data_IF_052532184288
#
_entry.id   IF_052532184288
#
_cell.length_a   1.000
_cell.length_b   1.000
_cell.length_c   1.000
_cell.angle_alpha   90.00
_cell.angle_beta   90.00
_cell.angle_gamma   90.00
#
_symmetry.space_group_name_H-M   'P 1'
#
loop_
_entity.id
_entity.type
_entity.pdbx_description
1 polymer ?
#
# COMPACT_ATOMS: atom_id res chain seq x y z
N UNK A 1 -20.98 17.10 -44.21
CA UNK A 1 -20.67 18.31 -44.39
C UNK A 1 -19.40 18.15 -43.96
N UNK A 2 -18.42 18.15 -44.97
CA UNK A 2 -16.80 17.51 -44.81
C UNK A 2 -16.23 19.04 -44.93
N UNK A 3 -14.90 19.09 -44.12
CA UNK A 3 -14.17 19.66 -44.67
C UNK A 3 -12.95 19.29 -43.50
N UNK A 4 -12.08 18.30 -44.03
CA UNK A 4 -10.45 18.70 -44.58
C UNK A 4 -9.53 19.44 -44.16
N UNK A 5 -8.70 19.00 -43.94
CA UNK A 5 -6.80 19.25 -43.38
C UNK A 5 -6.70 20.44 -43.89
N UNK A 6 -5.93 20.76 -43.20
CA UNK A 6 -4.50 21.02 -43.95
C UNK A 6 -2.90 20.88 -43.14
N UNK A 7 -2.50 20.49 -43.28
CA UNK A 7 -0.87 20.28 -43.02
C UNK A 7 0.17 21.57 -42.80
N UNK A 8 0.80 21.66 -42.23
CA UNK A 8 2.26 22.59 -42.58
C UNK A 8 3.66 22.13 -41.26
N UNK A 9 4.35 21.56 -42.01
CA UNK A 9 5.19 21.58 -42.36
C UNK A 9 7.07 21.60 -41.59
N UNK A 10 7.73 21.16 -40.96
CA UNK A 10 9.36 21.69 -41.14
C UNK A 10 9.73 23.04 -40.57
N UNK A 11 10.48 22.78 -39.58
CA UNK A 11 11.88 23.80 -39.73
C UNK A 11 13.09 23.43 -38.67
N UNK A 12 13.59 22.26 -39.47
CA UNK A 12 15.51 22.26 -39.11
C UNK A 12 16.02 23.21 -38.63
N UNK A 13 16.80 23.52 -37.54
CA UNK A 13 18.00 24.50 -37.60
C UNK A 13 19.38 23.47 -36.78
N UNK A 14 19.86 23.79 -37.70
CA UNK A 14 21.45 23.35 -37.66
C UNK A 14 21.79 23.74 -36.01
N UNK A 15 22.72 22.83 -35.62
CA UNK A 15 23.62 23.35 -34.01
C UNK A 15 25.24 23.07 -34.67
N UNK A 16 25.84 24.02 -34.93
CA UNK A 16 27.18 24.46 -34.77
C UNK A 16 27.90 23.83 -33.63
N UNK A 17 29.17 22.80 -34.24
CA UNK A 17 29.95 22.41 -33.15
C UNK A 17 31.34 23.55 -33.38
N UNK A 18 31.59 23.65 -32.01
CA UNK A 18 33.27 24.88 -31.74
C UNK A 18 33.59 23.67 -31.15
N UNK A 19 34.84 23.01 -31.48
CA UNK A 19 36.21 22.27 -30.66
C UNK A 19 36.84 23.41 -30.38
N UNK A 20 37.45 23.55 -29.22
CA UNK A 20 38.84 23.99 -29.20
C UNK A 20 39.59 23.15 -28.00
N UNK A 21 40.37 22.87 -28.80
CA UNK A 21 41.59 21.85 -27.98
C UNK A 21 42.19 23.18 -27.28
N UNK A 22 42.77 22.72 -25.69
CA UNK A 22 44.12 23.29 -25.28
C UNK A 22 44.65 22.36 -24.11
N UNK A 23 45.99 21.71 -24.22
CA UNK A 23 46.53 20.97 -23.94
C UNK A 23 47.42 21.52 -22.87
N UNK A 24 47.71 20.76 -21.74
CA UNK A 24 48.92 20.57 -20.81
C UNK A 24 48.92 21.41 -19.50
N UNK A 25 49.00 20.76 -18.39
CA UNK A 25 49.38 20.99 -16.59
C UNK A 25 49.33 19.93 -16.09
N UNK A 26 49.99 19.06 -16.13
CA UNK A 26 49.91 17.86 -15.00
C UNK A 26 50.90 18.82 -13.76
N UNK A 27 49.71 18.30 -12.16
CA UNK A 27 50.58 18.51 -11.22
C UNK A 27 49.84 17.89 -10.39
N UNK A 28 50.43 16.18 -9.39
CA UNK A 28 49.23 15.65 -8.86
C UNK A 28 49.68 16.15 -7.44
N UNK A 29 48.39 16.27 -6.89
CA UNK A 29 48.18 16.21 -5.47
C UNK A 29 47.48 15.34 -5.26
N UNK A 30 46.83 14.14 -4.79
CA UNK A 30 46.09 13.71 -4.29
C UNK A 30 45.41 14.12 -2.94
N UNK A 31 44.32 14.70 -2.95
CA UNK A 31 44.14 15.10 -1.71
C UNK A 31 42.76 13.57 -1.79
N UNK A 32 43.19 12.93 -0.81
CA UNK A 32 41.98 11.76 -0.26
C UNK A 32 40.98 13.05 -0.15
N UNK A 33 39.47 12.65 -0.42
CA UNK A 33 38.58 13.34 -0.26
C UNK A 33 38.27 12.86 0.93
N UNK A 34 38.02 13.48 2.20
CA UNK A 34 37.91 12.88 3.39
C UNK A 34 36.38 12.86 3.35
N UNK A 35 35.50 11.66 3.16
CA UNK A 35 33.90 11.40 3.49
C UNK A 35 33.25 12.64 3.94
N UNK A 36 32.54 13.74 3.46
CA UNK A 36 31.77 14.49 4.33
C UNK A 36 30.49 13.76 4.64
N UNK A 37 31.17 13.95 6.12
CA UNK A 37 30.07 12.79 7.04
C UNK A 37 28.54 14.39 6.25
N UNK A 38 27.84 13.41 6.07
CA UNK A 38 26.24 14.04 6.31
C UNK A 38 25.72 14.89 6.97
N UNK A 39 24.87 16.01 6.47
CA UNK A 39 24.53 16.71 7.59
C UNK A 39 23.42 15.54 8.46
N UNK A 40 23.49 15.10 9.71
CA UNK A 40 22.09 14.67 9.84
C UNK A 40 20.99 15.15 9.74
N UNK A 41 20.52 16.68 9.78
CA UNK A 41 19.65 17.57 9.61
C UNK A 41 19.18 17.98 8.28
N UNK A 42 19.91 17.87 7.06
CA UNK A 42 20.03 17.91 6.21
C UNK A 42 18.28 17.60 5.54
N UNK A 43 17.73 17.96 4.95
CA UNK A 43 15.89 17.29 3.93
C UNK A 43 16.92 16.25 3.11
N UNK A 44 16.05 14.56 3.68
CA UNK A 44 16.49 13.57 2.63
C UNK A 44 15.96 14.08 1.05
N UNK A 45 16.63 14.04 0.32
CA UNK A 45 15.85 14.13 -1.06
C UNK A 45 15.00 13.09 -2.04
N UNK A 46 14.03 13.44 -2.61
CA UNK A 46 13.05 12.89 -2.77
C UNK A 46 13.39 11.48 -3.70
N UNK A 47 14.69 11.53 -4.29
CA UNK A 47 15.25 10.45 -5.58
C UNK A 47 15.36 9.30 -3.91
N UNK A 48 15.87 9.39 -2.73
CA UNK A 48 15.63 8.87 -1.76
C UNK A 48 14.20 8.08 -0.81
N UNK A 49 13.52 8.69 -1.35
CA UNK A 49 12.40 7.91 -0.50
C UNK A 49 11.22 7.52 -1.93
N UNK A 50 12.05 7.66 -3.31
CA UNK A 50 11.05 7.00 -4.41
C UNK A 50 11.41 5.65 -4.27
N UNK A 51 10.33 4.85 -4.24
CA UNK A 51 10.33 3.51 -4.91
C UNK A 51 11.50 3.24 -6.05
N UNK A 52 12.84 2.20 -5.50
CA UNK A 52 13.61 2.27 -6.83
C UNK A 52 13.00 1.04 -7.77
N UNK A 53 13.71 1.80 -8.94
CA UNK A 53 13.50 1.54 -10.07
C UNK A 53 13.90 -0.11 -10.51
N UNK A 54 14.76 -0.94 -9.29
CA UNK A 54 14.77 -2.02 -9.31
C UNK A 54 13.92 -2.88 -9.00
N UNK A 55 12.99 -2.32 -8.21
CA UNK A 55 11.47 -3.08 -7.65
C UNK A 55 10.40 -3.29 -9.02
N UNK A 56 10.44 -4.46 -8.80
CA UNK A 56 9.26 -5.27 -9.94
C UNK A 56 8.59 -6.08 -8.67
N UNK A 57 7.00 -6.48 -10.17
CA UNK A 57 6.32 -7.47 -9.46
C UNK A 57 7.17 -8.57 -8.57
N UNK A 58 6.05 -9.37 -7.95
CA UNK A 58 6.41 -10.39 -7.14
C UNK A 58 5.92 -11.64 -7.49
N UNK A 59 4.72 -11.40 -8.05
CA UNK A 59 3.49 -12.11 -8.55
C UNK A 59 2.78 -11.26 -9.54
N UNK A 60 2.79 -12.00 -10.56
CA UNK A 60 1.76 -12.25 -11.90
C UNK A 60 0.19 -12.07 -11.56
N UNK A 61 -0.44 -11.38 -10.62
CA UNK A 61 -1.64 -10.92 -10.32
C UNK A 61 -2.33 -10.18 -10.30
N UNK A 62 -3.40 -9.33 -11.10
CA UNK A 62 -3.90 -7.57 -10.53
C UNK A 62 -4.28 -7.89 -8.87
N UNK A 63 -3.53 -7.45 -8.15
CA UNK A 63 -3.57 -7.05 -6.91
C UNK A 63 -3.22 -5.50 -6.29
N UNK A 64 -3.82 -5.10 -5.36
CA UNK A 64 -3.68 -3.84 -5.10
C UNK A 64 -3.69 -4.01 -3.71
N UNK A 65 -3.32 -3.00 -2.75
CA UNK A 65 -2.95 -3.03 -1.84
C UNK A 65 -2.96 -4.04 -0.92
N UNK A 66 -1.37 -4.57 -1.12
CA UNK A 66 -1.06 -5.56 -0.72
C UNK A 66 -0.59 -5.17 0.63
N UNK A 67 -0.51 -6.68 1.37
CA UNK A 67 -0.21 -6.96 2.32
C UNK A 67 0.57 -8.50 2.22
N UNK A 68 1.71 -8.13 3.37
CA UNK A 68 2.33 -9.15 3.94
C UNK A 68 2.20 -9.48 4.99
N UNK A 69 2.28 -10.35 5.98
CA UNK A 69 2.90 -11.41 7.26
C UNK A 69 4.07 -12.21 7.66
N UNK A 70 4.80 -12.29 8.04
CA UNK A 70 5.49 -13.52 8.76
C UNK A 70 5.37 -14.12 9.25
N UNK A 71 4.96 -15.37 9.36
CA UNK A 71 4.56 -16.38 10.43
C UNK A 71 5.71 -16.98 11.12
N UNK A 72 6.41 -16.78 11.79
CA UNK A 72 7.94 -17.08 12.05
C UNK A 72 7.63 -18.97 12.69
N UNK A 73 6.65 -19.10 13.65
CA UNK A 73 6.52 -20.91 14.08
C UNK A 73 6.48 -21.58 12.71
N UNK A 74 5.99 -21.02 11.42
CA UNK A 74 6.03 -21.88 10.31
C UNK A 74 6.98 -21.44 9.06
N UNK A 75 7.50 -20.55 9.38
CA UNK A 75 8.64 -19.71 8.75
C UNK A 75 7.89 -19.67 7.02
N UNK A 76 6.66 -18.82 6.88
CA UNK A 76 5.72 -18.59 5.76
C UNK A 76 5.62 -17.31 5.90
N UNK A 77 6.05 -16.47 4.62
CA UNK A 77 5.46 -15.27 4.26
C UNK A 77 4.27 -15.59 3.54
N UNK A 78 3.37 -14.93 4.06
CA UNK A 78 1.51 -14.87 4.01
C UNK A 78 0.96 -13.44 3.18
N UNK A 79 0.50 -13.84 2.09
CA UNK A 79 0.14 -12.13 0.80
C UNK A 79 -1.23 -13.01 0.79
N UNK A 80 -2.27 -11.33 0.56
CA UNK A 80 -2.93 -11.42 0.03
C UNK A 80 -3.00 -9.91 -0.30
N UNK A 81 -4.32 -9.41 -0.70
CA UNK A 81 -4.40 -8.26 -1.07
C UNK A 81 -5.70 -7.74 -2.01
N UNK A 82 -6.25 -6.86 -2.19
CA UNK A 82 -7.59 -6.61 -3.47
C UNK A 82 -6.94 -6.86 -4.27
N UNK A 83 -8.07 -8.52 -4.95
CA UNK A 83 -7.84 -9.08 -5.80
C UNK A 83 -8.98 -8.95 -7.35
N UNK A 84 -8.58 -8.78 -8.67
CA UNK A 84 -9.60 -9.04 -9.42
C UNK A 84 -9.88 -10.21 -9.78
N UNK A 85 -11.54 -10.73 -9.60
CA UNK A 85 -12.12 -11.78 -10.52
C UNK A 85 -11.38 -12.09 -11.75
N UNK A 86 -10.27 -12.97 -11.94
CA UNK A 86 -9.94 -13.15 -13.63
C UNK A 86 -11.59 -13.78 -14.46
N UNK A 87 -12.50 -13.49 -13.86
CA UNK A 87 -13.79 -14.16 -14.91
C UNK A 87 -14.66 -12.78 -15.11
N UNK A 88 -14.11 -11.71 -14.36
CA UNK A 88 -14.36 -10.25 -14.06
C UNK A 88 -13.86 -8.99 -14.27
N UNK A 89 -12.50 -9.42 -14.36
CA UNK A 89 -12.26 -8.17 -15.18
C UNK A 89 -12.82 -7.12 -15.80
N UNK A 90 -12.72 -5.56 -15.89
CA UNK A 90 -14.11 -4.93 -16.61
C UNK A 90 -12.61 -4.39 -17.29
N UNK A 91 -13.17 -3.99 -18.22
CA UNK A 91 -12.82 -2.98 -19.60
C UNK A 91 -13.84 -2.07 -19.36
N UNK A 92 -13.33 -0.56 -19.66
CA UNK A 92 -13.96 0.62 -19.83
C UNK A 92 -13.87 1.42 -18.51
N UNK A 93 -15.01 1.84 -17.89
CA UNK A 93 -15.22 2.96 -17.55
C UNK A 93 -14.65 2.44 -15.62
N UNK A 94 -14.72 1.69 -15.27
CA UNK A 94 -14.61 0.43 -14.04
C UNK A 94 -13.36 -0.05 -13.87
N UNK A 95 -12.89 -0.14 -12.09
CA UNK A 95 -11.48 -0.27 -11.78
C UNK A 95 -11.26 -1.46 -11.97
N UNK A 96 -10.28 -2.45 -12.03
CA UNK A 96 -10.09 -3.84 -11.90
C UNK A 96 -10.58 -4.30 -10.57
N UNK A 97 -10.63 -2.96 -9.73
CA UNK A 97 -10.62 -3.53 -8.25
C UNK A 97 -12.39 -3.77 -7.60
N UNK A 98 -13.31 -3.20 -8.43
CA UNK A 98 -14.64 -2.85 -8.67
C UNK A 98 -15.17 -4.25 -8.17
N UNK A 99 -14.30 -5.50 -8.43
CA UNK A 99 -15.92 -6.72 -8.72
C UNK A 99 -14.45 -7.48 -8.19
N UNK A 100 -14.48 -8.36 -7.38
CA UNK A 100 -14.34 -9.64 -7.21
C UNK A 100 -15.10 -10.50 -6.34
N UNK A 101 -15.09 -11.90 -6.34
CA UNK A 101 -15.87 -13.29 -5.64
C UNK A 101 -14.78 -13.58 -4.04
N UNK A 102 -14.26 -12.98 -3.34
CA UNK A 102 -13.68 -13.13 -2.29
C UNK A 102 -12.26 -12.77 -1.87
N UNK A 103 -11.82 -13.30 -1.19
CA UNK A 103 -10.51 -13.41 -0.28
C UNK A 103 -9.43 -14.18 -1.01
N UNK A 104 -8.24 -14.11 -1.83
CA UNK A 104 -6.90 -14.73 -1.61
C UNK A 104 -5.89 -14.93 -0.68
N UNK A 105 -5.85 -15.87 -1.17
CA UNK A 105 -4.13 -16.21 0.04
C UNK A 105 -3.08 -16.83 -0.87
N UNK A 106 -1.91 -16.28 -0.63
CA UNK A 106 -0.67 -16.81 -1.20
C UNK A 106 0.36 -17.02 0.16
N UNK A 107 1.37 -17.95 -0.27
CA UNK A 107 2.36 -18.15 0.58
C UNK A 107 3.65 -18.49 0.35
N UNK A 108 4.89 -17.84 0.69
CA UNK A 108 5.92 -17.97 0.14
C UNK A 108 7.19 -18.27 1.36
N UNK A 109 8.26 -19.20 1.10
CA UNK A 109 9.24 -19.04 1.90
C UNK A 109 10.25 -18.23 1.82
N UNK A 110 10.11 -17.28 0.42
CA UNK A 110 11.44 -16.28 0.17
C UNK A 110 10.95 -15.07 -0.32
N UNK A 111 9.86 -14.95 -0.47
CA UNK A 111 9.01 -13.69 -1.02
C UNK A 111 8.97 -13.83 -2.56
N UNK A 112 9.81 -14.64 -3.57
CA UNK A 112 10.18 -14.64 -4.66
C UNK A 112 9.31 -15.50 -5.45
N UNK A 113 8.99 -16.78 -4.83
CA UNK A 113 7.95 -17.77 -4.94
C UNK A 113 7.41 -18.18 -4.15
N UNK A 114 5.80 -17.64 -5.22
CA UNK A 114 4.46 -17.75 -4.14
C UNK A 114 3.63 -18.84 -4.53
N UNK A 115 3.24 -19.58 -3.55
CA UNK A 115 2.03 -20.56 -3.71
C UNK A 115 0.52 -20.14 -3.55
N UNK A 116 0.01 -20.81 -4.34
CA UNK A 116 -1.24 -20.34 -4.44
C UNK A 116 -2.22 -21.03 -3.02
N UNK A 117 -3.00 -20.99 -2.14
CA UNK A 117 -3.42 -21.43 -1.14
C UNK A 117 -4.97 -21.37 -1.47
N UNK A 118 -5.75 -20.49 -2.21
CA UNK A 118 -6.83 -20.56 -3.24
C UNK A 118 -7.84 -19.47 -2.72
N UNK A 119 -9.08 -19.47 -2.43
CA UNK A 119 -10.22 -18.15 -1.86
C UNK A 119 -10.30 -19.37 -0.73
N UNK A 120 -10.38 -18.18 0.42
CA UNK A 120 -10.08 -18.46 1.74
C UNK A 120 -11.56 -18.16 2.51
N UNK A 121 -12.45 -17.43 1.84
CA UNK A 121 -13.51 -16.44 1.81
C UNK A 121 -14.33 -16.06 0.73
N UNK A 122 -15.28 -16.34 0.58
CA UNK A 122 -16.24 -16.00 -0.31
C UNK A 122 -17.63 -15.01 -0.07
N UNK A 123 -18.17 -14.30 -1.07
CA UNK A 123 -19.10 -13.55 -0.72
C UNK A 123 -20.71 -14.68 -1.40
N UNK A 124 -20.75 -16.07 -1.56
CA UNK A 124 -21.37 -16.28 -1.75
C UNK A 124 -21.68 -17.17 -0.98
N UNK A 125 -20.68 -17.89 -0.21
CA UNK A 125 -20.48 -19.14 0.97
C UNK A 125 -20.81 -18.57 2.34
N UNK A 126 -20.05 -17.26 2.55
CA UNK A 126 -19.20 -17.47 3.55
C UNK A 126 -19.61 -16.10 4.48
N UNK A 127 -20.34 -14.83 3.30
CA UNK A 127 -20.66 -13.68 3.84
C UNK A 127 -22.23 -13.52 4.67
N UNK A 128 -22.05 -12.76 5.75
CA UNK A 128 -23.13 -12.43 6.12
C UNK A 128 -23.84 -11.63 5.41
N UNK A 129 -25.30 -11.38 5.64
CA UNK A 129 -26.75 -11.07 4.49
C UNK A 129 -26.17 -9.08 4.24
N UNK A 130 -25.54 -8.59 5.27
CA UNK A 130 -25.52 -7.02 5.31
C UNK A 130 -24.05 -6.94 4.41
N UNK A 131 -23.24 -7.97 4.41
CA UNK A 131 -21.61 -7.94 3.28
C UNK A 131 -22.01 -8.12 1.92
N UNK A 132 -23.55 -9.11 1.55
CA UNK A 132 -23.99 -9.17 0.14
C UNK A 132 -24.39 -8.35 -0.18
N UNK A 133 -24.88 -7.12 0.12
CA UNK A 133 -25.33 -6.05 -0.47
C UNK A 133 -23.87 -5.50 -1.47
N UNK A 134 -24.48 -5.74 -2.22
CA UNK A 134 -23.22 -4.65 -3.57
C UNK A 134 -23.97 -3.02 -3.78
N UNK A 135 -22.92 -2.61 -4.54
CA UNK A 135 -23.50 -1.36 -4.99
C UNK A 135 -23.74 -1.69 -6.42
N UNK A 136 -24.68 -0.99 -6.94
CA UNK A 136 -25.13 -0.99 -8.23
C UNK A 136 -24.08 -0.69 -9.31
N UNK A 137 -23.59 -1.40 -10.21
CA UNK A 137 -22.96 -1.13 -11.15
C UNK A 137 -23.07 -0.45 -12.33
N UNK A 138 -22.38 0.35 -12.79
CA UNK A 138 -22.20 1.81 -13.71
C UNK A 138 -22.90 0.91 -15.31
N UNK A 139 -24.60 1.81 -15.69
CA UNK A 139 -24.93 0.90 -16.88
C UNK A 139 -23.41 0.75 -17.92
N UNK A 140 -23.24 -0.11 -18.50
CA UNK A 140 -22.70 -0.62 -19.48
C UNK A 140 -21.56 -0.84 -19.33
N UNK A 141 -21.55 -1.20 -18.19
CA UNK A 141 -20.50 -1.97 -18.11
C UNK A 141 -20.02 -3.49 -18.10
N UNK A 142 -18.76 -4.12 -18.68
CA UNK A 142 -18.41 -5.41 -19.27
C UNK A 142 -17.71 -6.13 -18.58
N UNK A 143 -17.50 -7.17 -18.82
CA UNK A 143 -15.99 -7.96 -18.73
C UNK A 143 -15.19 -7.45 -19.47
N UNK A 144 -13.67 -8.28 -19.11
CA UNK A 144 -12.81 -8.32 -20.71
C UNK A 144 -13.02 -8.86 -21.49
N UNK A 145 -13.69 -9.54 -21.97
CA UNK A 145 -14.44 -10.75 -22.78
C UNK A 145 -15.60 -10.07 -23.42
N UNK A 146 -16.09 -8.74 -23.31
CA UNK A 146 -17.73 -8.34 -23.70
C UNK A 146 -18.49 -8.23 -22.43
N UNK A 147 -18.58 -9.74 -21.88
CA UNK A 147 -19.67 -10.35 -21.63
C UNK A 147 -20.77 -8.83 -20.36
N UNK A 148 -21.85 -8.44 -20.71
CA UNK A 148 -22.27 -7.74 -19.70
C UNK A 148 -22.76 -8.19 -18.34
N UNK A 149 -21.71 -7.26 -16.96
CA UNK A 149 -21.83 -7.82 -15.66
C UNK A 149 -23.24 -7.28 -15.15
N UNK A 150 -23.41 -8.38 -14.00
CA UNK A 150 -24.35 -8.38 -12.91
C UNK A 150 -25.23 -6.89 -12.51
N UNK A 151 -26.65 -6.65 -12.51
CA UNK A 151 -26.72 -5.28 -12.03
C UNK A 151 -25.98 -5.10 -10.59
N UNK A 152 -24.95 -5.95 -9.90
CA UNK A 152 -24.69 -5.23 -8.66
C UNK A 152 -23.15 -5.64 -8.53
N UNK A 153 -22.30 -4.59 -8.62
CA UNK A 153 -21.31 -4.99 -7.86
C UNK A 153 -20.35 -5.14 -6.28
N UNK A 154 -19.35 -5.94 -6.50
CA UNK A 154 -19.09 -5.90 -5.05
C UNK A 154 -17.64 -6.82 -5.33
N UNK A 155 -16.90 -5.83 -4.49
CA UNK A 155 -15.32 -6.27 -4.03
C UNK A 155 -15.69 -6.15 -2.48
N UNK A 156 -14.14 -7.17 -2.40
CA UNK A 156 -13.70 -6.57 -0.46
C UNK A 156 -11.87 -6.25 -1.06
N UNK A 157 -11.84 -5.21 -0.38
CA UNK A 157 -10.95 -4.33 -0.68
C UNK A 157 -10.32 -4.48 0.61
N UNK A 158 -8.62 -4.26 0.81
CA UNK A 158 -7.76 -3.49 1.39
C UNK A 158 -7.99 -5.10 2.55
N UNK A 159 -7.79 -6.16 2.20
CA UNK A 159 -7.36 -7.39 3.09
C UNK A 159 -5.98 -7.31 4.00
N UNK A 160 -5.74 -7.72 5.04
CA UNK A 160 -4.96 -7.73 6.06
C UNK A 160 -5.04 -9.00 7.03
N UNK A 161 -4.04 -10.08 6.51
CA UNK A 161 -3.87 -11.10 7.52
C UNK A 161 -3.17 -11.00 8.80
N UNK A 162 -3.48 -11.06 9.91
CA UNK A 162 -3.04 -10.82 11.15
C UNK A 162 -2.79 -12.18 12.24
N UNK A 163 -1.64 -12.12 12.57
CA UNK A 163 -1.62 -13.68 13.43
C UNK A 163 -1.65 -12.54 14.84
N UNK A 164 -2.62 -12.87 15.41
CA UNK A 164 -2.35 -12.32 17.07
C UNK A 164 -1.56 -13.13 18.00
N UNK A 165 -0.09 -12.90 18.50
CA UNK A 165 0.73 -13.54 19.03
C UNK A 165 -0.18 -13.82 20.30
N UNK A 166 0.16 -12.96 21.56
CA UNK A 166 -0.44 -13.12 22.66
C UNK A 166 -2.25 -13.91 22.87
N UNK A 167 -2.84 -13.85 21.53
CA UNK A 167 -4.23 -15.06 21.37
C UNK A 167 -4.06 -16.34 21.15
N UNK A 168 -3.15 -16.64 20.51
CA UNK A 168 -2.76 -17.77 18.80
C UNK A 168 -3.81 -17.49 17.82
N UNK A 169 -4.38 -16.56 17.45
CA UNK A 169 -5.55 -16.17 16.62
C UNK A 169 -4.45 -15.68 15.28
N UNK A 170 -5.27 -16.85 14.11
CA UNK A 170 -5.77 -15.46 13.02
C UNK A 170 -6.35 -14.98 12.44
N UNK A 171 -6.39 -13.56 12.49
CA UNK A 171 -8.01 -12.63 12.26
C UNK A 171 -6.86 -12.08 10.63
N UNK A 172 -8.55 -12.04 9.83
CA UNK A 172 -8.39 -10.97 9.02
C UNK A 172 -9.45 -9.92 8.81
N UNK A 173 -8.54 -8.79 8.55
CA UNK A 173 -9.76 -7.61 8.20
C UNK A 173 -9.85 -6.99 7.41
N UNK A 174 -10.88 -6.61 6.58
CA UNK A 174 -11.10 -6.31 5.11
C UNK A 174 -12.43 -5.32 4.92
N UNK A 175 -12.45 -4.81 4.25
CA UNK A 175 -13.65 -3.79 3.63
C UNK A 175 -14.19 -3.83 2.32
N UNK A 176 -15.74 -3.54 2.56
CA UNK A 176 -16.60 -3.58 1.27
C UNK A 176 -16.31 -1.96 0.39
N UNK A 177 -16.35 -2.71 -1.10
CA UNK A 177 -16.20 -1.47 -1.82
C UNK A 177 -17.22 -0.49 -1.57
N UNK A 178 -16.76 1.00 -1.79
CA UNK A 178 -18.06 2.20 -2.35
C UNK A 178 -18.05 2.66 -0.53
N UNK A 179 -17.60 2.06 0.26
CA UNK A 179 -17.48 2.74 1.59
C UNK A 179 -18.47 2.17 2.38
N UNK A 180 -19.16 1.05 2.45
CA UNK A 180 -20.23 0.07 2.24
C UNK A 180 -19.86 -0.60 3.68
N UNK A 181 -18.00 -0.14 4.51
CA UNK A 181 -18.20 -0.87 5.89
C UNK A 181 -16.56 -1.54 5.93
N UNK A 182 -15.93 -1.83 7.08
CA UNK A 182 -15.02 -2.86 7.34
C UNK A 182 -16.09 -4.11 8.12
N UNK A 183 -14.86 -4.94 8.24
CA UNK A 183 -15.29 -6.20 8.98
C UNK A 183 -14.06 -6.95 9.37
N UNK A 184 -14.12 -7.94 10.53
CA UNK A 184 -12.79 -8.41 11.24
C UNK A 184 -13.40 -10.12 11.20
N UNK A 185 -12.80 -10.81 10.33
CA UNK A 185 -13.30 -12.25 10.36
C UNK A 185 -11.71 -12.85 11.17
N UNK A 186 -12.50 -14.01 12.04
CA UNK A 186 -11.50 -15.16 12.81
C UNK A 186 -11.47 -16.12 12.20
N UNK A 187 -10.40 -17.05 12.18
CA UNK A 187 -9.88 -18.50 11.58
C UNK A 187 -10.48 -19.25 12.86
N UNK A 188 -11.66 -20.00 12.02
CA UNK A 188 -11.76 -20.99 12.58
C UNK A 188 -11.25 -22.08 13.05
N UNK A 189 -9.99 -23.07 11.85
CA UNK A 189 -9.20 -23.69 12.54
C UNK A 189 -7.94 -23.47 13.07
N UNK A 190 -7.90 -22.29 13.42
CA UNK A 190 -6.40 -21.63 13.79
C UNK A 190 -5.84 -21.51 12.33
N UNK A 191 -5.75 -21.51 11.60
CA UNK A 191 -4.72 -21.53 10.42
C UNK A 191 -4.64 -20.62 9.81
N UNK A 192 -3.88 -20.06 8.82
CA UNK A 192 -3.64 -19.04 7.69
C UNK A 192 -4.42 -18.71 6.70
N UNK A 193 -5.19 -20.50 6.67
CA UNK A 193 -6.42 -20.67 5.19
C UNK A 193 -7.22 -20.54 5.46
N UNK A 194 -8.06 -20.50 6.99
CA UNK A 194 -9.32 -20.40 7.77
C UNK A 194 -9.57 -21.93 7.97
N UNK A 195 -10.81 -22.21 7.52
CA UNK A 195 -12.62 -20.90 6.56
C UNK A 195 -12.70 -19.86 8.14
N UNK A 196 -12.69 -19.23 7.04
CA UNK A 196 -12.78 -17.87 8.17
C UNK A 196 -14.58 -17.42 8.44
N UNK A 197 -14.71 -16.84 9.62
CA UNK A 197 -15.93 -16.13 10.07
C UNK A 197 -16.12 -15.03 10.43
N UNK A 198 -17.42 -14.68 10.36
CA UNK A 198 -17.29 -12.97 10.97
C UNK A 198 -17.31 -12.94 12.25
N UNK A 199 -16.37 -12.50 13.27
CA UNK A 199 -16.85 -12.30 14.64
C UNK A 199 -17.59 -11.39 15.07
N UNK A 200 -18.15 -11.57 16.41
CA UNK A 200 -19.92 -11.06 16.86
C UNK A 200 -19.82 -9.54 16.44
N UNK A 201 -19.05 -8.77 17.01
CA UNK A 201 -19.09 -7.83 16.56
C UNK A 201 -19.47 -7.10 15.21
N UNK A 202 -19.65 -7.93 14.10
CA UNK A 202 -19.70 -7.66 12.86
C UNK A 202 -20.78 -8.56 12.12
N UNK A 203 -21.09 -9.18 13.13
CA UNK A 203 -22.46 -10.23 12.56
C UNK A 203 -23.34 -10.16 11.71
N UNK A 204 -23.80 -8.56 12.42
CA UNK A 204 -25.50 -7.79 11.66
C UNK A 204 -25.23 -6.73 11.03
N UNK A 205 -24.08 -6.50 10.95
CA UNK A 205 -23.13 -4.79 10.44
C UNK A 205 -22.29 -4.79 10.08
N UNK A 206 -21.28 -3.67 9.13
CA UNK A 206 -20.30 -3.38 9.47
C UNK A 206 -19.54 -3.48 11.11
N UNK A 207 -18.03 -3.53 11.37
CA UNK A 207 -17.80 -2.85 12.80
C UNK A 207 -17.32 -1.52 12.74
N UNK A 208 -16.84 -1.48 11.56
CA UNK A 208 -16.00 0.41 11.34
C UNK A 208 -17.37 0.90 9.78
N UNK A 209 -17.59 1.69 10.07
CA UNK A 209 -18.85 2.47 8.52
C UNK A 209 -17.84 3.16 7.70
N UNK A 210 -16.68 2.67 7.33
CA UNK A 210 -15.66 3.45 6.51
C UNK A 210 -14.99 2.05 5.69
N UNK A 211 -13.88 2.26 4.89
CA UNK A 211 -13.26 1.18 4.61
C UNK A 211 -11.69 1.11 5.41
N UNK A 212 -10.56 0.40 4.75
CA UNK A 212 -8.78 0.47 5.34
C UNK A 212 -8.76 0.23 6.89
N UNK A 213 -9.42 -0.82 7.37
CA UNK A 213 -9.57 -1.19 8.40
C UNK A 213 -8.17 -2.02 8.56
N UNK A 214 -7.52 -1.64 9.49
CA UNK A 214 -5.87 -2.48 10.29
C UNK A 214 -5.97 -3.01 11.35
N UNK A 215 -5.46 -4.09 11.87
CA UNK A 215 -5.17 -4.49 13.41
C UNK A 215 -4.07 -3.89 13.58
N UNK A 216 -3.75 -3.39 14.48
CA UNK A 216 -2.11 -3.46 15.25
C UNK A 216 -2.05 -4.22 17.24
N UNK A 217 -0.90 -5.13 17.37
CA UNK A 217 -1.59 -6.05 18.58
C UNK A 217 0.21 -5.03 19.12
N UNK A 218 0.20 -4.76 20.30
CA UNK A 218 0.66 -4.11 21.23
C UNK A 218 1.98 -5.02 22.10
N UNK A 219 2.68 -4.45 23.10
CA UNK A 219 3.81 -5.85 23.45
C UNK A 219 2.80 -5.76 24.84
N UNK A 220 2.08 -5.02 25.03
CA UNK A 220 1.22 -5.85 26.46
C UNK A 220 -0.48 -6.50 26.12
N UNK A 221 -0.38 -7.17 24.81
CA UNK A 221 -1.12 -8.01 24.53
C UNK A 221 -2.85 -7.37 24.00
N UNK A 222 -2.46 -5.90 24.43
CA UNK A 222 -3.78 -4.75 23.52
C UNK A 222 -4.22 -5.00 22.26
N UNK A 223 -5.22 -5.08 21.70
CA UNK A 223 -5.17 -5.31 20.00
C UNK A 223 -6.12 -4.14 19.82
N UNK A 224 -5.48 -3.17 18.55
CA UNK A 224 -6.47 -2.54 18.46
C UNK A 224 -6.55 -2.06 17.00
N UNK A 225 -8.03 -2.12 16.82
CA UNK A 225 -8.39 -1.57 15.27
C UNK A 225 -8.24 -0.19 14.97
N UNK A 226 -7.62 0.01 14.02
CA UNK A 226 -7.15 1.14 13.23
C UNK A 226 -7.96 1.08 11.88
N UNK A 227 -8.13 2.63 11.74
CA UNK A 227 -9.15 2.93 10.57
C UNK A 227 -8.88 4.26 9.70
N UNK A 228 -9.36 4.06 8.74
CA UNK A 228 -9.59 5.19 7.31
C UNK A 228 -9.48 6.59 8.21
N UNK A 229 -9.12 7.93 7.65
CA UNK A 229 -9.11 8.84 8.56
C UNK A 229 -8.83 8.86 10.27
N UNK A 230 -7.74 8.22 10.33
CA UNK A 230 -7.30 8.48 11.94
C UNK A 230 -8.10 7.76 12.76
N UNK A 231 -8.62 6.77 12.65
CA UNK A 231 -9.61 6.20 13.78
C UNK A 231 -9.05 5.11 14.07
N UNK A 232 -9.31 5.12 15.59
CA UNK A 232 -9.06 3.70 16.49
C UNK A 232 -9.92 3.73 17.44
N UNK A 233 -9.65 2.16 17.92
CA UNK A 233 -10.53 1.49 19.10
C UNK A 233 -9.98 0.04 19.49
N UNK A 234 -9.79 -0.01 20.91
CA UNK A 234 -9.16 -1.12 21.37
C UNK A 234 -10.46 -2.20 21.07
N UNK A 235 -10.05 -3.39 20.84
CA UNK A 235 -10.50 -4.70 20.98
C UNK A 235 -11.39 -5.23 22.26
N UNK A 236 -11.86 -5.67 22.30
CA UNK A 236 -12.39 -6.87 23.74
C UNK A 236 -10.90 -8.02 23.69
N UNK A 237 -10.57 -8.14 25.01
CA UNK A 237 -10.29 -9.45 25.21
C UNK A 237 -10.06 -10.78 24.53
N UNK A 238 -11.47 -10.58 24.18
CA UNK A 238 -11.69 -12.19 23.58
C UNK A 238 -11.60 -12.10 21.64
N UNK A 239 -11.30 -10.53 21.53
CA UNK A 239 -11.24 -9.96 20.17
C UNK A 239 -12.22 -10.51 18.97
N UNK A 240 -13.53 -10.68 19.43
CA UNK A 240 -14.72 -10.77 18.82
C UNK A 240 -16.11 -9.30 18.99
N UNK A 241 -15.11 -8.37 19.41
CA UNK A 241 -15.72 -6.79 19.32
C UNK A 241 -14.73 -6.19 19.71
N UNK A 242 -15.65 -4.83 20.16
CA UNK A 242 -14.60 -3.54 20.49
C UNK A 242 -15.45 -3.47 22.21
N UNK A 243 -14.01 -2.96 22.71
CA UNK A 243 -13.99 -2.79 24.05
C UNK A 243 -14.11 -1.07 24.54
N UNK A 244 -14.12 0.13 23.41
CA UNK A 244 -14.65 1.25 23.18
C UNK A 244 -14.82 1.36 21.87
N UNK A 245 -15.48 2.61 21.95
CA UNK A 245 -15.63 3.58 20.56
C UNK A 245 -14.56 3.37 19.78
N UNK A 246 -14.67 4.12 18.44
CA UNK A 246 -13.95 4.15 17.13
C UNK A 246 -13.75 5.72 17.83
N UNK A 247 -13.12 6.40 17.71
CA UNK A 247 -11.99 7.56 18.49
C UNK A 247 -11.67 7.82 17.72
N UNK A 248 -11.21 9.31 17.19
CA UNK A 248 -10.09 9.70 16.43
C UNK A 248 -8.50 10.01 16.91
N UNK A 249 -7.62 9.65 16.41
CA UNK A 249 -6.13 9.68 16.64
C UNK A 249 -5.80 11.33 16.69
N UNK A 250 -5.44 11.43 17.71
CA UNK A 250 -4.72 13.21 17.76
C UNK A 250 -3.12 12.94 17.20
N UNK A 251 -3.17 13.84 15.95
CA UNK A 251 -2.33 14.22 15.31
C UNK A 251 -2.32 15.81 15.26
N UNK A 252 -0.82 15.67 14.52
CA UNK A 252 -0.38 17.57 14.57
C UNK A 252 -1.02 17.78 13.22
N UNK A 253 -2.19 19.08 12.70
CA UNK A 253 -2.82 19.18 11.99
C UNK A 253 -1.93 19.58 10.75
N UNK A 254 -2.59 19.17 9.99
CA UNK A 254 -1.67 20.43 8.49
C UNK A 254 -2.45 21.07 8.30
N UNK A 255 -2.09 22.54 7.88
CA UNK A 255 -3.35 23.29 7.16
C UNK A 255 -3.98 23.39 6.07
N UNK A 256 -4.22 22.29 5.44
CA UNK A 256 -5.26 21.60 4.40
C UNK A 256 -4.66 20.30 4.62
N UNK A 257 -5.76 19.77 5.39
CA UNK A 257 -5.30 18.25 5.60
C UNK A 257 -5.82 17.29 4.13
N UNK A 258 -5.06 16.52 3.44
CA UNK A 258 -5.05 15.64 2.61
C UNK A 258 -6.53 14.69 2.60
N UNK A 259 -6.86 14.09 1.46
CA UNK A 259 -7.28 12.78 1.41
C UNK A 259 -6.74 11.43 1.66
N UNK A 260 -6.46 10.95 2.92
CA UNK A 260 -5.78 9.90 3.45
C UNK A 260 -6.21 8.26 3.29
N UNK A 261 -6.00 7.57 2.95
CA UNK A 261 -6.32 5.92 3.26
C UNK A 261 -5.07 4.98 3.56
N UNK A 262 -5.53 3.97 4.10
CA UNK A 262 -4.58 3.09 4.23
C UNK A 262 -3.07 3.39 5.43
N UNK A 263 -4.18 2.81 6.46
CA UNK A 263 -3.42 3.09 8.04
C UNK A 263 -2.93 1.97 8.40
N UNK A 264 -1.97 1.60 9.27
CA UNK A 264 -1.08 0.74 9.51
C UNK A 264 -0.04 1.69 10.94
N UNK A 265 0.00 1.18 11.74
CA UNK A 265 0.68 1.15 12.90
C UNK A 265 2.13 0.35 13.30
N UNK A 266 3.24 0.67 13.33
CA UNK A 266 4.54 -0.24 13.75
C UNK A 266 4.55 0.43 14.89
N UNK A 267 5.19 -0.29 16.09
CA UNK A 267 5.64 -0.20 17.14
C UNK A 267 7.26 -0.61 16.76
N UNK A 268 8.33 0.39 17.06
CA UNK A 268 9.59 0.50 16.48
C UNK A 268 10.66 1.27 17.94
N UNK A 269 11.51 0.98 17.99
CA UNK A 269 11.89 1.72 19.42
C UNK A 269 11.72 2.42 19.92
N UNK A 270 10.49 1.94 20.45
CA UNK A 270 9.49 2.31 21.66
C UNK A 270 8.79 3.47 21.32
N UNK A 271 8.30 3.72 20.40
CA UNK A 271 7.53 4.53 19.63
C UNK A 271 6.28 4.14 18.42
N UNK A 272 5.43 4.47 18.78
CA UNK A 272 4.74 4.32 17.39
C UNK A 272 4.66 4.90 16.31
N UNK A 273 4.65 4.57 14.97
CA UNK A 273 4.78 4.99 14.09
C UNK A 273 3.41 4.83 13.16
N UNK A 274 2.93 5.61 13.01
CA UNK A 274 1.15 5.32 12.30
C UNK A 274 1.78 6.18 10.88
N UNK A 275 1.76 5.01 10.01
CA UNK A 275 2.01 5.11 8.70
C UNK A 275 0.46 5.38 8.01
N UNK A 276 0.11 6.48 6.91
CA UNK A 276 -0.50 6.52 6.26
C UNK A 276 -0.62 6.88 4.73
N UNK A 277 -1.32 6.34 3.76
CA UNK A 277 -1.62 6.48 2.46
C UNK A 277 -1.89 8.07 1.45
N UNK A 278 -1.33 8.48 0.97
CA UNK A 278 -1.72 10.35 0.54
C UNK A 278 -1.83 9.88 -1.01
N UNK A 279 -2.80 10.63 -1.54
CA UNK A 279 -2.77 10.93 -3.07
C UNK A 279 -1.60 12.27 -3.53
N UNK A 280 -1.49 12.94 -2.28
CA UNK A 280 -0.33 14.44 -2.54
C UNK A 280 0.70 14.46 -1.39
N UNK A 281 1.17 14.95 -1.69
CA UNK A 281 2.75 15.53 -1.03
C UNK A 281 2.33 16.63 -0.59
N UNK A 282 3.01 16.88 0.89
CA UNK A 282 3.16 18.32 1.46
C UNK A 282 3.82 19.65 0.66
N UNK A 283 3.40 20.43 1.10
CA UNK A 283 3.98 22.20 0.09
C UNK A 283 4.82 22.75 1.26
N UNK A 284 5.65 23.43 0.86
CA UNK A 284 6.31 24.42 1.42
C UNK A 284 5.49 25.47 2.62
N UNK A 285 3.94 25.61 2.53
CA UNK A 285 3.12 26.33 3.10
C UNK A 285 2.22 25.40 3.81
N UNK A 286 2.38 24.46 4.11
CA UNK A 286 2.10 23.54 4.69
C UNK A 286 0.60 22.64 4.55
N UNK A 287 0.02 23.00 3.25
CA UNK A 287 -0.69 22.36 2.55
C UNK A 287 -0.33 21.63 1.92
N UNK A 288 -1.15 20.84 1.24
CA UNK A 288 -1.24 19.17 0.15
C UNK A 288 -1.74 19.75 -1.15
N UNK A 289 -0.96 19.00 -2.11
CA UNK A 289 -1.07 19.12 -3.40
C UNK A 289 -1.77 17.84 -3.71
N UNK A 290 -2.80 17.53 -4.68
CA UNK A 290 -3.49 16.49 -5.26
C UNK A 290 -2.77 15.95 -6.19
N UNK A 291 -1.89 16.44 -6.72
CA UNK A 291 -0.53 16.04 -7.75
C UNK A 291 0.85 17.05 -7.36
N UNK A 292 1.53 16.23 -7.75
CA UNK A 292 3.11 16.27 -7.47
C UNK A 292 2.90 17.79 -8.45
N UNK A 293 3.78 18.80 -7.96
CA UNK A 293 4.74 19.67 -8.79
C UNK A 293 4.87 19.67 -10.47
N UNK A 294 5.66 18.67 -10.31
CA UNK A 294 6.24 17.71 -11.21
C UNK A 294 5.27 17.54 -12.64
N UNK A 295 4.21 16.48 -12.11
CA UNK A 295 3.50 16.00 -12.51
C UNK A 295 2.18 16.49 -12.60
N UNK A 296 1.66 18.04 -12.07
CA UNK A 296 0.36 18.88 -12.09
C UNK A 296 -0.08 18.56 -13.51
N UNK A 297 0.36 18.89 -14.72
CA UNK A 297 -0.59 18.88 -15.71
C UNK A 297 -0.65 17.52 -16.56
N UNK A 298 -0.57 16.07 -15.48
CA UNK A 298 -0.95 14.59 -16.48
C UNK A 298 -1.89 14.16 -15.02
N UNK A 299 -2.16 13.08 -16.12
CA UNK A 299 -3.55 12.10 -15.13
C UNK A 299 -2.45 11.28 -14.06
N UNK A 300 -1.35 11.30 -13.65
CA UNK A 300 -0.32 10.63 -12.74
C UNK A 300 -1.04 11.27 -11.45
N UNK A 301 -0.94 10.61 -10.49
CA UNK A 301 -1.07 11.01 -9.10
C UNK A 301 -0.01 9.94 -8.73
N UNK A 302 1.29 10.57 -7.87
CA UNK A 302 1.95 10.28 -6.68
C UNK A 302 0.92 9.33 -5.67
N UNK A 303 1.27 7.90 -4.95
CA UNK A 303 0.73 7.45 -4.01
C UNK A 303 1.32 7.11 -2.87
N UNK A 304 1.70 8.08 -1.92
CA UNK A 304 3.14 8.36 -1.35
C UNK A 304 2.54 7.32 0.26
N UNK A 305 3.43 7.34 0.65
CA UNK A 305 3.67 7.18 2.53
C UNK A 305 4.04 8.13 2.86
N UNK A 306 3.50 8.31 3.66
CA UNK A 306 3.58 9.79 5.39
C UNK A 306 3.78 8.59 6.46
N UNK A 307 4.63 8.79 7.17
CA UNK A 307 4.93 8.71 8.85
C UNK A 307 4.98 10.00 9.76
N UNK A 308 3.96 9.41 10.98
CA UNK A 308 4.28 10.05 12.50
C UNK A 308 4.56 9.56 13.19
N UNK A 309 5.06 9.83 14.30
CA UNK A 309 5.31 9.05 15.25
C UNK A 309 5.05 9.57 16.40
N UNK A 310 5.19 9.01 17.56
CA UNK A 310 4.48 9.03 18.61
C UNK A 310 4.82 8.48 20.24
N UNK A 311 4.68 8.53 21.23
CA UNK A 311 4.90 7.79 22.57
C UNK A 311 3.97 7.15 23.26
N UNK A 312 2.71 7.47 22.92
CA UNK A 312 1.49 6.34 22.92
C UNK A 312 0.54 6.45 21.67
N UNK A 313 -0.40 5.18 21.83
CA UNK A 313 -0.62 4.64 20.55
C UNK A 313 -2.11 5.34 19.69
N UNK A 314 -2.40 6.03 20.82
CA UNK A 314 -3.88 7.10 20.59
C UNK A 314 -2.94 8.53 20.17
N UNK A 315 -1.84 8.66 20.52
CA UNK A 315 -0.73 9.70 20.24
C UNK A 315 -0.81 10.70 21.17
N UNK A 316 -0.62 12.16 21.33
CA UNK A 316 -0.56 12.37 19.97
C UNK A 316 0.62 11.89 19.19
N UNK A 317 0.44 12.42 17.47
CA UNK A 317 1.37 12.20 16.56
C UNK A 317 2.07 13.75 16.49
N UNK A 318 3.40 13.17 16.14
CA UNK A 318 4.17 14.43 15.53
C UNK A 318 3.84 14.87 14.07
N UNK A 319 4.73 15.88 13.64
CA UNK A 319 4.63 15.94 12.35
C UNK A 319 4.83 15.15 11.24
N UNK A 320 4.16 14.62 10.25
CA UNK A 320 4.09 13.83 9.52
C UNK A 320 5.24 13.83 8.38
N UNK A 321 5.93 12.98 7.88
CA UNK A 321 6.99 13.21 6.74
C UNK A 321 6.72 12.18 5.58
N UNK A 322 7.14 12.48 4.49
CA UNK A 322 7.03 11.34 3.31
C UNK A 322 8.10 10.50 3.59
N UNK A 323 7.73 9.20 3.61
CA UNK A 323 8.64 7.97 3.90
C UNK A 323 9.03 7.05 2.53
N UNK A 324 7.53 6.83 1.76
CA UNK A 324 8.18 6.16 0.75
C UNK A 324 7.16 6.92 -0.37
N UNK A 325 7.62 7.04 -1.11
CA UNK A 325 7.34 7.91 -2.42
C UNK A 325 6.96 6.95 -3.32
N UNK A 326 5.17 6.51 -4.20
CA UNK A 326 4.79 5.42 -4.78
C UNK A 326 5.32 4.52 -4.07
N UNK A 327 4.91 4.24 -2.69
CA UNK A 327 4.98 3.12 -2.02
C UNK A 327 3.22 2.43 -1.35
N UNK A 328 2.35 3.70 -1.54
CA UNK A 328 1.24 3.70 -0.79
C UNK A 328 0.41 2.41 -1.86
N UNK A 329 -0.23 1.82 -1.02
CA UNK A 329 -1.18 1.31 0.17
C UNK A 329 -0.36 -0.12 1.04
N UNK A 330 0.25 0.12 2.19
CA UNK A 330 1.23 -0.43 2.66
C UNK A 330 1.08 -1.13 3.71
N UNK A 331 1.89 -2.16 3.85
CA UNK A 331 2.26 -2.48 5.67
C UNK A 331 3.63 -2.50 5.51
N UNK A 332 4.69 -2.37 6.93
CA UNK A 332 5.50 -2.97 7.12
C UNK A 332 5.45 -4.33 8.03
N UNK A 333 6.80 -5.27 7.84
CA UNK A 333 6.83 -6.45 8.63
C UNK A 333 8.01 -6.11 8.88
N UNK A 334 8.91 -7.55 9.61
CA UNK A 334 10.18 -8.18 9.68
C UNK A 334 10.31 -9.54 8.69
N UNK A 335 11.02 -9.72 8.46
CA UNK A 335 11.80 -11.15 7.82
C UNK A 335 12.10 -12.07 9.10
N UNK A 336 12.82 -13.19 8.53
CA UNK A 336 12.91 -13.98 9.45
C UNK A 336 14.23 -13.75 9.90
N UNK A 337 14.99 -12.79 9.05
CA UNK A 337 16.22 -12.07 9.99
C UNK A 337 16.31 -10.78 10.79
N UNK A 338 14.93 -10.25 10.58
CA UNK A 338 14.76 -9.36 11.62
C UNK A 338 15.03 -8.19 10.30
N UNK A 339 15.03 -7.89 9.57
CA UNK A 339 15.11 -6.80 7.98
C UNK A 339 13.84 -6.51 7.80
N UNK A 340 13.53 -4.96 7.78
CA UNK A 340 12.24 -4.62 7.29
C UNK A 340 12.19 -4.55 6.06
N UNK A 341 10.41 -4.58 5.69
CA UNK A 341 10.09 -4.37 4.63
C UNK A 341 9.56 -3.92 4.11
N UNK A 342 8.67 -3.33 3.43
CA UNK A 342 7.12 -3.00 2.90
C UNK A 342 6.58 -3.69 1.87
N UNK A 343 5.31 -3.44 1.91
CA UNK A 343 4.55 -4.04 0.52
C UNK A 343 4.41 -2.77 -0.18
N UNK A 344 3.86 -3.00 -1.54
CA UNK A 344 2.97 -1.88 -2.40
C UNK A 344 2.77 -2.69 -3.23
N UNK A 345 1.77 -1.88 -4.45
CA UNK A 345 1.45 -2.40 -5.61
C UNK A 345 1.66 -1.44 -6.60
N UNK A 346 1.94 -1.50 -7.96
CA UNK A 346 2.42 -0.73 -8.95
C UNK A 346 0.79 0.30 -9.03
N UNK A 347 0.76 0.99 -8.64
CA UNK A 347 -0.68 2.05 -8.48
C UNK A 347 -0.39 2.61 -9.99
N UNK A 348 -1.86 2.41 -10.92
CA UNK A 348 -2.14 2.73 -12.03
C UNK A 348 -2.08 3.75 -12.41
N UNK A 349 -2.05 4.85 -11.39
CA UNK A 349 -1.94 6.41 -11.67
C UNK A 349 -0.65 6.65 -11.08
N UNK A 350 0.29 5.80 -10.56
CA UNK A 350 1.40 5.87 -10.38
C UNK A 350 2.77 6.30 -11.66
N UNK A 351 3.77 6.82 -11.33
CA UNK A 351 4.31 6.66 -12.65
C UNK A 351 4.76 5.64 -13.37
N UNK A 352 5.40 4.57 -12.24
CA UNK A 352 5.68 3.11 -12.11
C UNK A 352 4.50 2.46 -13.05
N UNK A 353 3.06 2.82 -12.19
CA UNK A 353 1.99 1.72 -12.74
C UNK A 353 1.90 2.81 -14.00
N UNK A 354 2.39 3.34 -14.76
CA UNK A 354 1.78 3.29 -16.16
C UNK A 354 2.08 2.34 -17.21
N UNK A 355 3.16 1.56 -17.10
CA UNK A 355 3.39 0.73 -17.83
C UNK A 355 2.31 -0.68 -17.12
N UNK A 356 1.79 -1.05 -18.93
CA UNK A 356 0.94 -2.19 -18.71
C UNK A 356 1.20 -3.69 -17.85
N UNK A 357 2.57 -3.72 -18.09
CA UNK A 357 3.23 -5.26 -17.82
C UNK A 357 3.17 -5.06 -16.33
N UNK A 358 3.22 -4.35 -15.29
CA UNK A 358 3.70 -4.41 -14.18
C UNK A 358 2.52 -3.38 -12.97
N UNK A 359 1.33 -2.74 -13.76
CA UNK A 359 0.45 -1.87 -13.39
C UNK A 359 -0.81 -2.94 -12.42
N UNK A 360 -1.07 -2.73 -11.48
CA UNK A 360 -1.85 -3.13 -10.42
C UNK A 360 -0.82 -4.75 -9.99
N UNK A 361 -0.26 -4.75 -10.13
CA UNK A 361 1.04 -5.97 -9.88
C UNK A 361 1.59 -5.82 -8.17
N UNK A 362 1.33 -7.16 -6.99
CA UNK A 362 2.10 -6.43 -5.62
C UNK A 362 4.09 -6.54 -5.86
N UNK A 363 4.17 -5.99 -4.90
CA UNK A 363 5.76 -5.87 -4.71
C UNK A 363 6.14 -5.63 -3.17
N UNK A 364 7.35 -6.00 -2.67
CA UNK A 364 8.17 -5.98 -1.55
C UNK A 364 9.03 -4.91 -1.84
N UNK A 365 9.34 -4.52 -0.46
CA UNK A 365 10.48 -3.34 -0.75
C UNK A 365 11.30 -3.20 0.64
N UNK A 366 12.63 -3.46 0.32
CA UNK A 366 13.71 -3.66 1.33
C UNK A 366 13.25 -2.08 1.88
N UNK A 367 13.23 -2.30 3.36
CA UNK A 367 13.02 -0.72 4.00
C UNK A 367 14.02 -1.11 5.50
N UNK A 368 14.79 0.53 5.49
CA UNK A 368 15.54 0.65 6.43
C UNK A 368 14.63 2.14 7.85
N UNK A 369 15.20 2.03 8.77
CA UNK A 369 15.18 3.14 9.71
C UNK A 369 17.00 3.95 9.68
N UNK A 370 16.43 4.87 9.37
CA UNK A 370 17.74 5.96 9.23
C UNK A 370 17.51 7.17 10.22
N UNK A 371 18.15 7.39 11.41
CA UNK A 371 17.84 8.50 11.72
C UNK A 371 16.19 9.12 12.51
N UNK A 372 15.75 7.72 13.07
CA UNK A 372 14.21 7.25 13.46
C UNK A 372 13.13 7.79 12.38
N UNK A 373 13.95 7.47 10.82
CA UNK A 373 12.58 7.74 9.85
C UNK A 373 12.80 6.66 8.95
N UNK A 374 11.51 5.73 8.89
CA UNK A 374 11.12 4.96 8.03
C UNK A 374 12.03 5.44 6.11
N UNK A 375 12.63 4.85 5.18
CA UNK A 375 12.82 5.06 4.18
C UNK A 375 12.90 3.74 3.30
N UNK A 376 13.09 3.74 1.68
CA UNK A 376 13.53 2.90 0.99
C UNK A 376 15.21 2.09 1.08
N UNK A 377 15.21 1.00 1.24
CA UNK A 377 16.70 0.39 0.99
C UNK A 377 17.20 0.03 -0.37
N UNK A 378 17.24 1.23 -1.14
CA UNK A 378 17.53 0.77 -2.91
C UNK A 378 18.77 0.01 -2.93
N UNK A 379 19.77 -0.61 -1.83
CA UNK A 379 20.87 -1.43 -2.08
C UNK A 379 20.37 -2.72 -2.22
N UNK A 380 19.59 -2.84 -0.53
CA UNK A 380 19.08 -3.92 -0.24
C UNK A 380 18.17 -4.14 -1.38
N UNK A 381 17.20 -3.45 -2.08
CA UNK A 381 16.39 -3.94 -3.32
C UNK A 381 16.99 -4.42 -4.64
N UNK A 382 18.08 -4.14 -5.25
CA UNK A 382 18.86 -3.73 -6.07
C UNK A 382 18.97 -5.19 -5.88
N UNK A 383 19.86 -5.98 -4.53
CA UNK A 383 20.10 -7.33 -4.68
C UNK A 383 19.05 -8.42 -4.62
N UNK A 384 17.90 -7.80 -3.98
CA UNK A 384 16.66 -9.19 -3.82
C UNK A 384 16.38 -9.25 -5.09
N UNK A 385 16.19 -8.08 -5.82
CA UNK A 385 15.87 -8.30 -7.50
C UNK A 385 16.31 -8.56 -8.22
N UNK A 386 17.90 -8.63 -8.28
CA UNK A 386 18.43 -9.05 -9.20
C UNK A 386 18.13 -10.68 -10.30
N UNK A 387 17.89 -11.14 -9.43
CA UNK A 387 17.70 -12.97 -10.24
C UNK A 387 15.99 -12.83 -10.10
N UNK A 388 15.09 -11.98 -9.73
CA UNK A 388 13.41 -12.36 -10.38
C UNK A 388 13.44 -11.62 -11.78
N UNK A 389 12.69 -12.81 -12.54
CA UNK A 389 12.41 -12.16 -14.12
C UNK A 389 11.61 -12.33 -14.08
N UNK A 390 10.83 -11.10 -14.20
CA UNK A 390 9.01 -10.92 -14.89
C UNK A 390 8.58 -10.17 -15.82
#
# INVERSE_FOLDING_TARGET
MIFLMQNNTRLQRLILVFCLLSVLGCSGNGDKETPQLSDPTAPVGEERLTVPGSVKPILDVWMRDTYVTYHAADGFYYLTGTTASPDREFVGQTHCWDYNDGLYLWRSKDMKNWEEMGRIWSFDEDAAPWQKKGSPIKPGATSLNGDPLDSIYRAVWAPELHYIESKDKWLMVACLNGGNGSFVLESISGKPEGPYRNIQGNAEQAIFENIDLSLFEDDDGSVYLVGHNHFIAKMNEQLDGLAEPFRRIEETPYASEPYIEGVWIEKHDGQYHLLQTVWSVPQDDGSYSYIRDDKKDSVLHSYDVIVASADAVYGPYGPRYPAIIEGGHNNIFQDEHGDWWSTLFFNPRGVMGTRFDITCRPAVLPVKWEQGKLMPDAEAATAFYQDIHF
#
